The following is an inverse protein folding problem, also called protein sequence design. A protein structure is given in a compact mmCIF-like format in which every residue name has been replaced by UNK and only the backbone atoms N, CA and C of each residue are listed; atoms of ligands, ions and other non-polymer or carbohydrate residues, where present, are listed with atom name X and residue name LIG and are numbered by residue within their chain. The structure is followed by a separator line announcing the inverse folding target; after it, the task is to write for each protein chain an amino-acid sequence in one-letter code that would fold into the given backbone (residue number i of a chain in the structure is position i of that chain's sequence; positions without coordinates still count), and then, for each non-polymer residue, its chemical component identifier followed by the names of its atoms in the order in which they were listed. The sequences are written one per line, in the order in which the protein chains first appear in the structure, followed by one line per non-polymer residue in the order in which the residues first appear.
data_IF_848292541691
#
_entry.id   IF_848292541691
#
_cell.length_a   1.000
_cell.length_b   1.000
_cell.length_c   1.000
_cell.angle_alpha   90.00
_cell.angle_beta   90.00
_cell.angle_gamma   90.00
#
_symmetry.space_group_name_H-M   'P 1'
#
loop_
_entity.id
_entity.type
_entity.pdbx_description
1 polymer ?
#
# COMPACT_ATOMS: atom_id res chain seq x y z
N UNK A 1 44.56 -6.52 -18.71
CA UNK A 1 45.12 -7.41 -17.62
C UNK A 1 43.98 -7.69 -17.05
N UNK A 2 43.16 -8.98 -16.08
CA UNK A 2 42.55 -9.22 -15.51
C UNK A 2 42.24 -8.97 -14.17
N UNK A 3 40.78 -8.09 -14.12
CA UNK A 3 40.66 -7.79 -12.94
C UNK A 3 40.58 -8.52 -11.59
N UNK A 4 41.19 -8.32 -10.71
CA UNK A 4 41.10 -9.35 -9.41
C UNK A 4 40.31 -9.13 -8.23
N UNK A 5 39.27 -10.00 -8.17
CA UNK A 5 38.76 -10.80 -7.12
C UNK A 5 38.70 -11.00 -6.37
N UNK A 6 38.77 -10.39 -4.81
CA UNK A 6 39.18 -10.99 -4.19
C UNK A 6 38.26 -12.42 -3.38
N UNK A 7 38.28 -13.06 -3.14
CA UNK A 7 37.38 -14.30 -3.23
C UNK A 7 37.55 -14.97 -1.42
N UNK A 8 36.93 -15.60 -0.62
CA UNK A 8 37.07 -16.40 0.60
C UNK A 8 37.39 -17.67 0.04
N UNK A 9 39.07 -17.66 1.32
CA UNK A 9 39.48 -18.97 0.93
C UNK A 9 39.03 -20.09 1.59
N UNK A 10 37.58 -20.17 2.27
CA UNK A 10 37.31 -21.39 2.65
C UNK A 10 36.16 -21.79 1.72
N UNK A 11 35.33 -20.93 1.01
CA UNK A 11 34.27 -21.21 0.49
C UNK A 11 34.27 -21.04 -1.40
N UNK A 12 35.70 -20.28 -1.97
CA UNK A 12 36.17 -20.08 -3.40
C UNK A 12 35.48 -18.90 -3.88
N UNK A 13 34.16 -18.43 -3.19
CA UNK A 13 32.93 -17.66 -3.56
C UNK A 13 33.40 -15.77 -3.60
N UNK A 14 33.29 -15.19 -4.52
CA UNK A 14 34.01 -13.92 -4.46
C UNK A 14 33.04 -13.20 -3.36
N UNK A 15 33.74 -12.43 -2.87
CA UNK A 15 33.35 -11.69 -1.13
C UNK A 15 32.62 -10.44 -1.54
N UNK A 16 31.27 -10.89 -1.54
CA UNK A 16 30.18 -9.56 -1.55
C UNK A 16 30.26 -8.71 -0.47
N UNK A 17 31.21 -7.34 -1.19
CA UNK A 17 30.63 -6.36 0.02
C UNK A 17 29.40 -6.03 0.34
N UNK A 18 28.53 -6.94 1.65
CA UNK A 18 27.78 -6.83 2.37
C UNK A 18 27.21 -5.00 2.46
N UNK A 19 26.32 -4.23 1.41
CA UNK A 19 26.65 -2.99 1.53
C UNK A 19 26.24 -2.81 3.20
N UNK A 20 27.35 -2.11 3.89
CA UNK A 20 27.39 -1.45 5.42
C UNK A 20 25.64 -1.14 5.34
N UNK A 21 24.18 -1.67 5.95
CA UNK A 21 23.59 -0.98 6.79
C UNK A 21 23.44 0.69 6.74
N UNK A 22 22.60 1.24 5.60
CA UNK A 22 23.03 2.80 5.46
C UNK A 22 22.84 2.94 7.27
N UNK A 23 24.59 4.06 6.97
CA UNK A 23 24.50 5.01 7.46
C UNK A 23 23.32 6.52 7.26
N UNK A 24 22.88 6.91 8.00
CA UNK A 24 21.85 7.58 7.34
C UNK A 24 22.60 8.70 5.91
N UNK A 25 21.69 8.23 5.23
CA UNK A 25 22.17 8.47 3.90
C UNK A 25 22.76 10.19 3.79
N UNK A 26 23.30 11.00 4.66
CA UNK A 26 23.36 12.74 5.06
C UNK A 26 23.50 13.54 3.76
N UNK A 27 23.52 12.19 2.44
CA UNK A 27 23.64 13.23 1.05
C UNK A 27 22.30 14.31 0.77
N UNK A 28 21.10 13.50 0.94
CA UNK A 28 19.77 14.64 0.67
C UNK A 28 19.96 16.23 1.92
N UNK A 29 20.49 15.75 2.34
CA UNK A 29 20.49 16.94 3.48
C UNK A 29 21.91 18.00 2.95
N UNK A 30 22.58 17.85 2.35
CA UNK A 30 23.27 18.59 1.76
C UNK A 30 23.16 19.53 0.85
N UNK A 31 23.41 20.67 0.83
CA UNK A 31 23.20 21.28 -0.37
C UNK A 31 23.73 21.02 -1.54
N UNK A 32 23.58 21.40 -2.85
CA UNK A 32 24.48 21.27 -3.95
C UNK A 32 25.52 21.52 -4.12
N UNK A 33 26.82 21.08 -4.45
CA UNK A 33 28.13 21.36 -4.33
C UNK A 33 28.25 22.87 -5.15
N UNK A 34 29.31 23.48 -4.18
CA UNK A 34 29.21 24.68 -5.21
C UNK A 34 30.25 25.34 -4.04
N UNK A 35 30.96 26.91 -4.31
CA UNK A 35 31.55 27.83 -3.70
C UNK A 35 31.63 27.84 -2.23
N UNK A 36 30.72 27.25 -1.32
CA UNK A 36 30.07 27.22 0.12
C UNK A 36 31.36 26.20 0.44
N UNK A 37 31.50 24.55 -0.24
CA UNK A 37 31.98 24.01 0.35
C UNK A 37 33.75 24.39 0.32
N UNK A 38 34.06 24.90 -0.46
CA UNK A 38 35.45 25.60 -0.69
C UNK A 38 36.20 26.45 0.59
N UNK A 39 35.28 27.36 1.19
CA UNK A 39 35.61 28.11 2.17
C UNK A 39 36.42 28.06 3.04
N UNK A 40 37.59 28.61 3.21
CA UNK A 40 37.86 28.57 4.61
C UNK A 40 37.15 28.73 5.98
N UNK A 41 37.78 27.67 6.82
CA UNK A 41 36.75 27.66 8.11
C UNK A 41 36.44 28.88 8.91
N UNK A 42 37.53 29.55 9.09
CA UNK A 42 38.11 30.94 9.68
C UNK A 42 36.94 31.92 9.21
N UNK A 43 36.63 32.34 7.70
CA UNK A 43 36.12 33.02 6.56
C UNK A 43 34.93 33.08 6.88
N UNK A 44 33.93 31.90 7.48
CA UNK A 44 32.86 31.65 7.13
C UNK A 44 32.16 32.45 7.91
N UNK A 45 31.76 32.77 9.08
CA UNK A 45 31.70 33.43 10.23
C UNK A 45 31.36 35.15 9.78
N UNK A 46 33.21 35.59 9.44
CA UNK A 46 32.69 36.80 9.80
C UNK A 46 32.27 37.08 7.81
N UNK A 47 32.62 36.79 6.66
CA UNK A 47 31.88 36.50 5.45
C UNK A 47 30.23 36.20 5.40
N UNK A 48 29.43 35.78 6.11
CA UNK A 48 28.44 35.63 6.13
C UNK A 48 27.47 36.85 7.01
N UNK A 49 28.61 37.48 7.83
CA UNK A 49 27.85 38.51 8.70
C UNK A 49 28.26 39.99 8.13
N UNK A 50 28.65 39.59 6.97
CA UNK A 50 29.28 41.25 6.16
C UNK A 50 30.51 42.06 7.26
N UNK A 51 31.35 40.99 7.70
CA UNK A 51 32.48 41.88 7.88
C UNK A 51 33.37 41.51 7.11
N UNK A 52 33.64 40.79 6.17
CA UNK A 52 34.50 40.33 5.07
C UNK A 52 33.71 40.61 3.26
N UNK A 53 33.86 41.40 2.59
CA UNK A 53 33.51 41.72 1.62
C UNK A 53 33.23 40.36 0.71
N UNK A 54 34.81 39.74 0.27
CA UNK A 54 34.80 38.85 -0.04
C UNK A 54 35.88 37.48 0.24
N UNK A 55 35.52 36.42 0.36
CA UNK A 55 36.61 35.36 0.64
C UNK A 55 37.36 34.83 -0.54
N UNK A 56 38.86 34.74 -0.71
CA UNK A 56 39.53 33.96 -1.81
C UNK A 56 39.25 32.46 -1.68
N UNK A 57 39.42 31.84 -2.57
CA UNK A 57 39.29 30.17 -2.85
C UNK A 57 40.57 29.88 -3.44
N UNK A 58 41.05 29.32 -2.55
CA UNK A 58 42.39 28.61 -3.31
C UNK A 58 42.55 27.81 -4.70
N UNK A 59 43.75 28.46 -4.97
CA UNK A 59 43.41 28.01 -6.50
C UNK A 59 43.20 26.30 -6.92
N UNK A 60 43.55 25.55 -6.20
CA UNK A 60 43.63 24.06 -5.77
C UNK A 60 42.13 23.57 -6.01
N UNK A 61 41.53 24.39 -5.77
CA UNK A 61 39.71 23.91 -5.07
C UNK A 61 38.87 24.53 -6.37
N UNK A 62 39.59 25.20 -7.28
CA UNK A 62 38.66 25.94 -8.20
C UNK A 62 38.59 27.23 -8.58
N UNK A 63 39.38 28.33 -7.41
CA UNK A 63 39.87 29.72 -7.50
C UNK A 63 38.67 30.49 -7.27
N UNK A 64 39.29 31.67 -7.54
CA UNK A 64 37.91 32.88 -7.41
C UNK A 64 37.37 33.42 -6.10
N UNK A 65 36.41 33.99 -5.79
CA UNK A 65 35.86 34.03 -4.39
C UNK A 65 34.64 34.03 -4.64
N UNK A 66 34.28 33.94 -3.01
CA UNK A 66 32.91 33.44 -2.26
C UNK A 66 32.59 34.77 -1.83
N UNK A 67 30.95 34.52 -2.01
CA UNK A 67 30.14 35.66 -1.42
C UNK A 67 29.65 35.45 -0.05
N UNK A 68 29.10 36.46 0.47
CA UNK A 68 28.14 36.67 1.82
C UNK A 68 27.24 34.84 1.66
N UNK A 69 26.52 35.12 0.69
CA UNK A 69 25.62 33.90 0.27
C UNK A 69 25.96 32.50 0.47
N UNK A 70 27.06 32.53 -0.35
CA UNK A 70 27.80 31.10 -0.60
C UNK A 70 28.33 30.99 1.33
N UNK A 71 28.95 32.00 1.77
CA UNK A 71 29.28 31.90 3.43
C UNK A 71 27.97 31.21 4.34
N UNK A 72 26.98 31.49 4.20
CA UNK A 72 25.57 31.44 4.38
C UNK A 72 25.48 30.09 4.75
N UNK A 73 25.52 29.78 3.23
CA UNK A 73 25.02 28.34 2.93
C UNK A 73 25.90 27.35 3.89
N UNK A 74 27.48 27.62 3.53
CA UNK A 74 28.82 27.44 4.45
C UNK A 74 28.51 27.19 6.01
N UNK A 75 28.06 27.44 6.61
CA UNK A 75 27.67 28.26 8.30
C UNK A 75 27.67 27.24 8.88
N UNK A 76 27.26 25.70 8.40
CA UNK A 76 26.82 24.52 9.20
C UNK A 76 28.79 23.79 9.38
N UNK A 77 29.83 24.27 8.80
CA UNK A 77 31.15 23.57 8.70
C UNK A 77 31.49 23.82 9.50
N UNK A 78 31.25 25.02 10.13
CA UNK A 78 32.29 25.97 11.42
C UNK A 78 32.75 24.63 12.87
N UNK A 79 33.48 24.58 13.17
CA UNK A 79 33.69 24.48 14.40
C UNK A 79 32.94 24.23 15.68
N UNK A 80 32.91 23.58 16.28
CA UNK A 80 31.88 23.34 17.82
C UNK A 80 31.72 24.69 18.58
N UNK A 81 32.90 25.50 19.00
CA UNK A 81 33.12 26.67 19.87
C UNK A 81 32.48 27.51 18.87
N UNK A 82 32.19 27.26 17.64
CA UNK A 82 31.42 28.61 16.91
C UNK A 82 30.56 28.25 16.71
N UNK A 83 29.55 27.31 16.89
CA UNK A 83 28.32 26.68 16.68
C UNK A 83 27.12 27.97 17.07
N UNK A 84 27.00 28.26 18.00
CA UNK A 84 26.35 28.98 18.78
C UNK A 84 25.87 30.36 17.63
N UNK A 85 27.47 30.78 17.43
CA UNK A 85 27.75 32.40 16.73
C UNK A 85 26.96 32.00 15.31
N UNK A 86 27.57 30.98 14.35
CA UNK A 86 26.90 30.00 13.32
C UNK A 86 25.21 30.11 12.72
N UNK A 87 25.09 29.32 14.23
CA UNK A 87 23.30 29.41 14.19
C UNK A 87 22.44 30.74 14.80
N UNK A 88 23.19 31.44 15.00
CA UNK A 88 22.47 33.26 15.15
C UNK A 88 22.69 33.36 14.02
N UNK A 89 23.54 33.58 13.41
CA UNK A 89 24.02 34.61 11.95
C UNK A 89 23.11 33.43 10.87
N UNK A 90 22.75 32.21 10.74
CA UNK A 90 21.62 31.66 9.99
C UNK A 90 20.60 32.37 10.39
N UNK A 91 19.99 32.26 11.55
CA UNK A 91 18.75 32.98 12.22
C UNK A 91 18.52 33.60 11.59
N UNK A 92 19.33 34.72 11.66
CA UNK A 92 19.08 36.41 11.53
C UNK A 92 19.37 36.24 9.10
N UNK A 93 19.82 35.69 8.79
CA UNK A 93 19.75 35.28 7.45
C UNK A 93 18.08 34.62 6.92
N UNK A 94 17.69 33.67 8.02
CA UNK A 94 16.31 33.69 7.27
C UNK A 94 15.47 34.75 7.82
N UNK A 95 15.77 35.60 8.57
CA UNK A 95 14.91 36.59 8.44
C UNK A 95 15.17 38.04 8.06
N UNK A 96 15.72 37.93 7.24
CA UNK A 96 16.74 38.73 6.34
C UNK A 96 15.65 39.30 5.03
N UNK A 97 15.96 41.20 5.10
CA UNK A 97 14.79 41.43 3.73
C UNK A 97 15.43 41.16 2.48
N UNK A 98 16.23 40.67 2.29
CA UNK A 98 16.98 40.17 0.73
C UNK A 98 16.33 38.60 0.56
N UNK A 99 15.72 38.71 -0.42
CA UNK A 99 14.93 37.50 -0.91
C UNK A 99 16.49 36.33 -1.30
N UNK A 100 17.67 36.80 -1.81
CA UNK A 100 18.96 35.92 -1.98
C UNK A 100 19.26 35.88 -1.39
N UNK A 101 19.76 36.40 0.19
CA UNK A 101 19.73 35.91 1.48
C UNK A 101 19.28 34.80 2.05
N UNK A 102 17.94 35.25 2.74
CA UNK A 102 16.87 33.90 2.56
C UNK A 102 16.90 32.51 1.82
N UNK A 103 16.96 32.49 0.56
CA UNK A 103 16.94 31.48 -0.04
C UNK A 103 18.82 30.48 0.44
N UNK A 104 19.95 31.73 0.45
CA UNK A 104 21.16 30.59 0.78
C UNK A 104 20.73 30.21 1.94
N UNK A 105 20.50 31.03 3.41
CA UNK A 105 20.25 30.50 4.48
C UNK A 105 18.67 28.99 4.59
N UNK A 106 17.89 29.04 3.52
CA UNK A 106 17.16 27.84 3.33
C UNK A 106 18.01 26.22 2.86
N UNK A 107 18.71 26.60 2.06
CA UNK A 107 19.35 26.01 1.35
C UNK A 107 20.65 25.28 2.34
N UNK A 108 21.26 26.22 3.17
CA UNK A 108 22.10 25.77 4.43
C UNK A 108 21.53 25.06 5.31
N UNK A 109 20.23 25.30 5.94
CA UNK A 109 19.22 25.01 6.92
C UNK A 109 19.65 23.94 7.45
N UNK A 110 19.17 22.69 6.27
CA UNK A 110 18.73 21.04 6.87
C UNK A 110 20.42 20.38 7.53
N UNK A 111 21.33 21.06 6.77
CA UNK A 111 22.66 20.77 7.53
C UNK A 111 23.31 21.13 8.95
N UNK A 112 22.72 22.48 9.13
CA UNK A 112 22.76 23.33 9.98
C UNK A 112 21.92 22.82 11.82
N UNK A 113 20.52 22.15 10.90
CA UNK A 113 19.76 21.16 11.89
C UNK A 113 19.87 20.19 12.51
N UNK A 114 21.35 19.62 11.95
CA UNK A 114 21.53 18.14 12.25
C UNK A 114 22.73 18.39 13.68
N UNK A 115 23.08 19.69 13.51
CA UNK A 115 24.44 20.12 14.65
C UNK A 115 23.61 21.17 15.54
N UNK A 116 22.43 21.97 15.34
CA UNK A 116 21.71 22.99 16.16
C UNK A 116 20.36 23.27 15.27
N UNK A 117 19.27 22.87 16.09
CA UNK A 117 17.66 22.74 15.29
C UNK A 117 16.64 23.65 16.14
N UNK A 118 17.21 24.59 17.20
CA UNK A 118 16.98 25.35 18.08
C UNK A 118 15.91 26.33 17.04
N UNK A 119 14.32 26.78 17.02
CA UNK A 119 14.00 27.77 16.31
C UNK A 119 13.93 27.86 14.69
N UNK A 120 15.24 26.89 14.20
CA UNK A 120 15.24 26.79 12.44
C UNK A 120 14.07 26.19 12.00
N UNK A 121 13.37 25.06 12.78
CA UNK A 121 12.12 24.57 11.94
C UNK A 121 10.78 25.55 12.23
N UNK A 122 10.82 26.43 13.23
CA UNK A 122 9.47 27.56 13.25
C UNK A 122 10.33 29.15 12.08
N UNK A 123 11.46 28.94 12.15
CA UNK A 123 11.49 29.62 10.70
C UNK A 123 11.28 29.28 9.54
N UNK A 124 12.03 28.06 9.44
CA UNK A 124 11.05 27.49 8.08
C UNK A 124 10.03 27.45 7.39
N UNK A 125 8.70 27.16 8.73
CA UNK A 125 7.29 27.62 8.77
C UNK A 125 6.63 28.38 7.95
N UNK A 126 7.28 29.87 8.84
CA UNK A 126 6.96 30.90 8.77
C UNK A 126 7.45 31.50 6.95
N UNK A 127 8.58 30.84 6.85
CA UNK A 127 8.65 31.56 5.02
C UNK A 127 8.04 30.10 4.21
N UNK A 128 7.20 29.24 4.71
CA UNK A 128 6.29 28.62 3.37
C UNK A 128 5.49 29.74 3.01
N UNK A 129 5.07 30.89 3.50
CA UNK A 129 4.34 32.13 3.15
C UNK A 129 4.95 33.08 2.55
N UNK A 130 6.44 33.30 2.79
CA UNK A 130 7.20 34.31 2.18
C UNK A 130 6.59 35.14 0.89
N UNK A 131 6.86 35.97 0.89
CA UNK A 131 5.92 37.24 -0.34
C UNK A 131 7.06 37.06 -1.50
N UNK A 132 8.49 36.43 -1.22
CA UNK A 132 9.27 35.97 -2.86
C UNK A 132 8.65 34.87 -2.58
N UNK A 133 8.62 34.49 -4.39
CA UNK A 133 8.05 33.00 -4.86
C UNK A 133 8.89 31.76 -4.44
N UNK A 134 10.16 32.36 -5.23
CA UNK A 134 11.28 30.95 -4.91
C UNK A 134 11.67 30.84 -3.75
N UNK A 135 11.61 31.74 -2.50
CA UNK A 135 11.59 31.72 -1.01
C UNK A 135 10.74 30.60 -0.43
N UNK A 136 9.59 30.82 -0.77
CA UNK A 136 8.18 30.14 -0.38
C UNK A 136 8.46 28.55 -0.93
N UNK A 137 8.47 28.36 -2.47
CA UNK A 137 9.04 27.32 -3.21
C UNK A 137 10.35 26.27 -2.19
N UNK A 138 11.57 26.86 -2.60
CA UNK A 138 12.25 26.68 -1.38
C UNK A 138 12.03 26.24 0.11
N UNK A 139 11.08 26.43 0.63
CA UNK A 139 10.80 26.30 1.76
C UNK A 139 9.79 25.39 1.97
N UNK A 140 8.95 24.76 1.13
CA UNK A 140 7.92 24.08 0.97
C UNK A 140 8.91 22.55 0.51
N UNK A 141 9.91 22.50 0.13
CA UNK A 141 10.89 22.00 -0.29
C UNK A 141 11.53 21.40 0.11
N UNK A 142 12.17 21.67 1.13
CA UNK A 142 13.27 22.23 2.06
C UNK A 142 12.45 21.35 3.40
N UNK A 143 10.77 21.85 4.19
CA UNK A 143 10.15 21.10 4.70
C UNK A 143 9.97 19.77 4.18
N UNK A 144 9.46 19.27 3.34
CA UNK A 144 9.12 18.36 2.73
C UNK A 144 10.50 17.17 2.78
N UNK A 145 11.84 17.30 2.24
CA UNK A 145 12.73 16.76 2.96
C UNK A 145 13.31 16.27 3.96
N UNK A 146 13.28 17.21 5.31
CA UNK A 146 13.56 17.86 6.48
C UNK A 146 12.59 16.85 7.78
N UNK A 147 11.68 17.08 7.36
CA UNK A 147 10.72 16.56 8.42
C UNK A 147 10.55 15.19 8.67
N UNK A 148 10.82 13.61 7.36
CA UNK A 148 10.95 12.11 8.23
C UNK A 148 12.23 12.35 8.45
N UNK A 149 12.99 13.24 8.47
CA UNK A 149 14.25 12.70 9.13
C UNK A 149 14.77 13.60 10.88
N UNK A 150 14.00 14.37 11.17
CA UNK A 150 13.60 14.94 12.61
C UNK A 150 12.84 15.11 12.92
N UNK A 151 12.57 14.07 14.21
CA UNK A 151 10.90 13.70 15.62
C UNK A 151 10.78 15.19 15.80
N UNK A 152 11.22 16.39 15.82
CA UNK A 152 10.78 17.12 16.15
C UNK A 152 9.39 18.22 15.29
N UNK A 153 9.73 17.51 14.24
CA UNK A 153 8.78 17.47 12.82
C UNK A 153 7.62 17.23 13.12
N UNK A 154 7.37 16.13 13.99
CA UNK A 154 6.10 15.42 14.40
C UNK A 154 5.52 16.42 15.77
N UNK A 155 6.57 17.76 15.85
CA UNK A 155 5.58 18.42 16.97
C UNK A 155 5.45 19.58 16.11
N UNK A 156 5.41 19.56 14.75
CA UNK A 156 5.33 21.03 13.88
C UNK A 156 3.35 20.96 14.37
N UNK A 157 3.00 22.16 14.26
CA UNK A 157 1.65 22.57 14.10
C UNK A 157 1.43 22.33 12.57
N UNK A 158 1.33 20.79 12.25
CA UNK A 158 0.87 20.51 10.25
C UNK A 158 -0.63 20.87 10.43
N UNK A 159 -1.42 21.00 11.72
CA UNK A 159 -2.71 20.53 11.34
C UNK A 159 -3.53 22.37 10.89
N UNK A 160 -2.68 23.52 10.69
CA UNK A 160 -2.88 24.61 10.12
C UNK A 160 -2.44 24.92 9.02
N UNK A 161 -1.34 24.21 8.72
CA UNK A 161 -0.62 24.24 7.28
C UNK A 161 -1.91 22.76 6.26
N UNK A 162 -2.04 21.91 7.16
CA UNK A 162 -3.40 21.02 6.39
C UNK A 162 -4.67 22.03 6.07
N UNK A 163 -5.17 22.42 7.34
CA UNK A 163 -6.33 22.95 7.05
C UNK A 163 -6.39 24.27 6.65
N UNK A 164 -5.01 25.05 5.42
CA UNK A 164 -4.73 25.96 4.81
C UNK A 164 -6.05 26.33 3.95
N UNK A 165 -6.34 27.67 3.57
CA UNK A 165 -7.32 27.49 2.82
C UNK A 165 -6.89 27.72 1.50
N UNK A 166 -5.89 27.76 1.27
CA UNK A 166 -4.97 27.59 -0.01
C UNK A 166 -4.74 26.28 -0.52
N UNK A 167 -5.12 25.71 -1.08
CA UNK A 167 -5.32 24.67 -2.05
C UNK A 167 -4.00 23.45 -2.24
N UNK A 168 -2.98 24.57 -2.88
CA UNK A 168 -1.96 24.62 -3.07
C UNK A 168 -1.00 24.36 -2.36
N UNK A 169 -1.31 25.12 -0.87
CA UNK A 169 -0.31 24.62 0.24
C UNK A 169 -0.87 23.53 1.11
N UNK A 170 -1.99 23.12 1.18
CA UNK A 170 -2.59 22.29 1.83
C UNK A 170 -2.13 20.89 0.97
N UNK A 171 -2.26 21.35 -0.52
CA UNK A 171 -1.32 20.20 -0.85
C UNK A 171 0.05 19.80 -0.92
N UNK A 172 0.61 20.64 -0.38
CA UNK A 172 2.17 20.36 -0.05
C UNK A 172 2.02 19.99 1.75
N UNK A 173 1.00 20.67 2.64
CA UNK A 173 1.24 20.09 3.71
C UNK A 173 0.72 18.43 3.48
N UNK A 174 0.29 18.04 3.09
CA UNK A 174 -0.25 16.34 2.87
C UNK A 174 1.10 15.96 2.03
N UNK A 175 1.27 16.51 1.05
CA UNK A 175 3.27 15.82 1.17
C UNK A 175 3.85 15.31 1.93
N UNK A 176 4.12 16.37 2.89
CA UNK A 176 4.58 16.56 3.95
C UNK A 176 4.54 15.46 4.79
N UNK A 177 2.57 15.90 5.42
CA UNK A 177 2.39 14.34 5.66
C UNK A 177 2.50 13.19 5.75
N UNK A 178 2.64 12.83 4.18
CA UNK A 178 2.82 11.61 3.76
C UNK A 178 3.91 11.35 3.57
N UNK A 179 5.06 12.09 4.01
CA UNK A 179 6.54 11.78 4.13
C UNK A 179 6.76 11.52 5.77
N UNK A 180 6.41 12.13 6.46
CA UNK A 180 5.91 11.95 8.19
C UNK A 180 5.43 10.72 8.21
N UNK A 181 4.51 10.21 7.77
CA UNK A 181 3.51 8.91 8.27
C UNK A 181 4.36 7.54 7.10
N UNK A 182 5.76 7.71 6.73
CA UNK A 182 6.21 6.75 5.74
C UNK A 182 7.38 6.60 6.70
N UNK A 183 7.77 7.23 7.89
CA UNK A 183 9.44 7.45 8.57
C UNK A 183 8.79 7.05 10.08
N UNK A 184 7.31 8.28 10.62
CA UNK A 184 7.00 7.91 11.52
C UNK A 184 5.28 7.34 11.83
N UNK A 185 5.19 6.76 11.69
CA UNK A 185 3.94 5.55 11.52
C UNK A 185 2.80 6.38 12.67
N UNK A 186 3.46 6.47 14.02
CA UNK A 186 2.39 6.75 14.68
C UNK A 186 1.76 8.35 14.82
N UNK A 187 3.07 9.24 14.66
CA UNK A 187 2.45 10.66 14.49
C UNK A 187 1.57 10.48 12.84
N UNK A 188 1.98 9.94 11.95
CA UNK A 188 1.26 9.64 10.72
C UNK A 188 -0.29 9.45 11.12
N UNK A 189 -0.43 8.44 11.65
CA UNK A 189 -1.76 7.75 12.46
C UNK A 189 -2.57 9.33 13.25
N UNK A 190 -1.63 9.77 14.16
CA UNK A 190 -2.02 11.19 15.09
C UNK A 190 -2.73 11.86 14.15
N UNK A 191 -1.98 12.31 13.00
CA UNK A 191 -2.68 13.41 12.28
C UNK A 191 -3.83 12.82 11.56
N UNK A 192 -3.64 11.95 10.82
CA UNK A 192 -4.92 11.11 10.45
C UNK A 192 -6.03 11.04 10.82
N UNK A 193 -6.31 10.61 12.40
CA UNK A 193 -7.34 10.73 13.50
C UNK A 193 -7.85 12.15 13.34
N UNK A 194 -6.81 12.97 13.58
CA UNK A 194 -7.60 14.41 13.68
C UNK A 194 -8.48 14.67 12.30
N UNK A 195 -7.28 14.53 11.17
CA UNK A 195 -8.30 14.95 9.75
C UNK A 195 -9.56 14.06 9.38
N UNK A 196 -9.54 12.65 10.07
CA UNK A 196 -10.79 11.87 9.55
C UNK A 196 -11.98 12.17 10.28
N UNK A 197 -11.90 13.10 11.67
CA UNK A 197 -13.07 13.40 12.65
C UNK A 197 -13.44 15.02 11.57
N UNK A 198 -13.21 15.62 11.02
CA UNK A 198 -13.07 17.07 10.12
C UNK A 198 -14.20 16.98 9.34
N UNK A 199 -14.86 18.04 9.14
CA UNK A 199 -16.05 18.09 8.58
C UNK A 199 -16.32 18.43 7.22
N UNK A 200 -14.80 18.86 6.52
CA UNK A 200 -14.25 18.95 5.63
C UNK A 200 -14.09 17.97 4.56
N UNK A 201 -15.26 17.77 3.49
CA UNK A 201 -14.70 16.63 2.83
C UNK A 201 -13.79 16.14 1.96
N UNK A 202 -12.96 17.33 1.89
CA UNK A 202 -11.48 17.57 1.04
C UNK A 202 -10.58 16.59 2.37
N UNK A 203 -10.45 17.18 3.21
CA UNK A 203 -9.97 16.86 4.34
C UNK A 203 -9.66 15.14 4.57
N UNK A 204 -11.03 14.64 4.73
CA UNK A 204 -10.87 13.11 5.00
C UNK A 204 -11.07 12.18 4.02
N UNK A 205 -10.88 12.74 2.63
CA UNK A 205 -10.76 11.94 1.15
C UNK A 205 -9.03 12.38 1.39
N UNK A 206 -8.44 13.27 1.13
CA UNK A 206 -6.81 13.36 1.38
C UNK A 206 -6.38 12.02 2.70
N UNK A 207 -6.89 12.81 3.66
CA UNK A 207 -6.42 11.44 5.17
C UNK A 207 -6.87 10.45 4.45
N UNK A 208 -7.53 9.81 3.94
CA UNK A 208 -8.08 8.31 3.36
C UNK A 208 -7.09 7.55 2.45
N UNK A 209 -6.88 8.60 1.91
CA UNK A 209 -5.72 8.02 0.54
C UNK A 209 -4.49 7.86 1.31
N UNK A 210 -3.79 8.64 2.24
CA UNK A 210 -2.88 7.86 3.22
C UNK A 210 -2.59 6.70 3.98
N UNK A 211 -3.81 6.24 4.10
CA UNK A 211 -4.52 5.27 4.99
C UNK A 211 -3.42 3.63 4.51
N UNK A 212 -3.54 3.89 2.94
CA UNK A 212 -1.90 2.45 2.74
C UNK A 212 -0.98 3.05 2.73
N UNK A 213 -0.73 3.72 3.44
CA UNK A 213 0.86 4.10 3.87
C UNK A 213 1.06 3.40 5.04
N UNK A 214 0.58 3.77 6.26
CA UNK A 214 -0.22 2.94 7.50
C UNK A 214 -0.52 1.94 7.53
N UNK A 215 -1.20 1.00 7.15
CA UNK A 215 -2.17 -0.03 6.97
C UNK A 215 -1.21 -1.11 7.43
N UNK A 216 0.19 -1.28 6.80
CA UNK A 216 1.05 -2.55 7.09
C UNK A 216 1.68 -2.27 8.70
N UNK A 217 2.20 -0.75 8.97
CA UNK A 217 2.88 -0.05 10.28
C UNK A 217 1.91 0.04 11.66
N UNK A 218 0.72 0.34 11.17
CA UNK A 218 0.31 1.56 12.00
C UNK A 218 -0.14 0.44 13.39
N UNK A 219 -0.93 -0.85 13.23
CA UNK A 219 -1.22 -1.52 14.09
C UNK A 219 -2.68 -1.38 14.55
N UNK A 220 -3.07 -1.34 15.98
CA UNK A 220 -4.59 -0.94 16.07
C UNK A 220 -4.72 0.32 15.67
N UNK A 221 -4.10 1.48 16.02
CA UNK A 221 -4.50 2.45 15.62
C UNK A 221 -5.17 2.73 14.25
N UNK A 222 -4.12 1.96 13.11
CA UNK A 222 -3.73 2.20 11.57
C UNK A 222 -5.30 1.26 11.37
N UNK A 223 -5.75 -0.07 12.04
CA UNK A 223 -6.79 -0.56 11.33
C UNK A 223 -7.97 0.02 11.83
N UNK A 224 -8.24 0.94 13.06
CA UNK A 224 -9.08 1.53 13.46
C UNK A 224 -9.63 2.23 12.90
N UNK A 225 -8.11 3.51 12.44
CA UNK A 225 -9.03 4.31 10.97
C UNK A 225 -9.12 3.66 9.90
N UNK A 226 -8.85 2.42 9.34
CA UNK A 226 -9.40 1.69 8.09
C UNK A 226 -10.73 1.66 8.57
N UNK A 227 -11.21 0.67 9.71
CA UNK A 227 -13.11 1.36 9.87
C UNK A 227 -13.55 2.32 10.08
N UNK A 228 -13.05 3.17 10.58
CA UNK A 228 -13.68 4.79 10.08
C UNK A 228 -13.68 4.97 9.30
N UNK A 229 -12.74 4.85 8.15
CA UNK A 229 -12.63 5.33 6.64
C UNK A 229 -13.80 4.81 6.01
N UNK A 230 -14.40 3.18 6.28
CA UNK A 230 -15.07 2.43 6.00
C UNK A 230 -16.65 2.66 6.45
N UNK A 231 -16.88 4.09 7.38
CA UNK A 231 -18.22 3.69 7.97
C UNK A 231 -18.66 5.79 7.62
N UNK A 232 -17.60 6.25 6.83
CA UNK A 232 -17.67 7.70 6.25
C UNK A 232 -18.85 8.04 5.05
N UNK A 233 -19.55 8.76 5.59
CA UNK A 233 -20.70 8.98 4.49
C UNK A 233 -20.38 9.67 3.13
N UNK A 234 -19.27 10.03 2.88
CA UNK A 234 -18.63 10.16 1.55
C UNK A 234 -17.87 8.33 0.71
N UNK A 235 -18.31 8.46 -0.31
CA UNK A 235 -18.11 7.09 -0.91
C UNK A 235 -16.62 6.71 -1.51
N UNK A 236 -15.61 8.37 -1.29
CA UNK A 236 -14.75 7.90 -1.83
C UNK A 236 -13.69 7.92 -0.81
N UNK A 237 -14.09 8.17 0.60
CA UNK A 237 -13.30 7.89 1.75
C UNK A 237 -13.68 6.15 2.05
N UNK A 238 -14.58 5.80 2.13
CA UNK A 238 -15.10 4.16 2.08
C UNK A 238 -13.87 3.48 0.80
N UNK A 239 -14.51 4.03 -0.07
CA UNK A 239 -13.48 3.51 -1.52
C UNK A 239 -11.99 3.50 -0.91
N UNK A 240 -11.29 4.62 0.30
CA UNK A 240 -10.04 4.58 -0.26
C UNK A 240 -10.05 3.41 1.23
N UNK A 241 -10.97 3.42 1.96
CA UNK A 241 -10.67 2.50 3.44
C UNK A 241 -10.53 0.69 2.77
N UNK A 242 -11.56 0.69 1.84
CA UNK A 242 -11.48 -0.63 1.00
C UNK A 242 -10.18 -0.54 0.22
N UNK A 243 -9.71 -0.49 -0.46
CA UNK A 243 -8.25 0.05 -0.78
C UNK A 243 -7.33 -0.45 0.27
N UNK A 244 -7.40 -0.39 1.23
CA UNK A 244 -6.44 -0.79 2.44
C UNK A 244 -6.86 -2.30 2.97
N UNK A 245 -7.91 -3.16 2.38
CA UNK A 245 -8.41 -4.04 3.30
C UNK A 245 -7.23 -5.13 2.45
N UNK A 246 -7.34 -5.51 1.10
CA UNK A 246 -6.28 -6.57 0.29
C UNK A 246 -4.81 -6.64 1.45
N UNK A 247 -4.35 -5.21 1.34
CA UNK A 247 -2.84 -5.57 2.12
C UNK A 247 -3.16 -5.72 3.49
N UNK A 248 -3.97 -5.28 4.14
CA UNK A 248 -4.69 -5.89 5.35
C UNK A 248 -4.77 -7.93 5.99
N UNK A 249 -5.58 -7.45 4.79
CA UNK A 249 -5.82 -9.38 4.71
C UNK A 249 -4.66 -10.15 4.30
N UNK A 250 -3.51 -9.40 4.04
CA UNK A 250 -2.36 -10.19 4.35
C UNK A 250 -1.33 -10.18 5.65
N UNK A 251 -1.58 -8.72 6.53
CA UNK A 251 -0.62 -8.96 7.70
C UNK A 251 -1.63 -9.31 8.41
N UNK A 252 -2.58 -8.75 8.76
CA UNK A 252 -3.71 -9.31 9.73
C UNK A 252 -5.10 -9.83 8.97
N UNK A 253 -5.41 -11.15 8.62
CA UNK A 253 -6.28 -11.50 8.21
C UNK A 253 -7.79 -11.63 9.34
N UNK A 254 -7.17 -11.46 10.20
CA UNK A 254 -8.56 -11.83 11.01
C UNK A 254 -9.61 -10.65 11.75
N UNK A 255 -8.57 -9.59 11.31
CA UNK A 255 -8.81 -8.02 11.14
C UNK A 255 -9.39 -7.57 10.11
N UNK A 256 -9.05 -7.89 8.82
CA UNK A 256 -9.30 -7.88 7.83
C UNK A 256 -10.78 -8.00 7.55
N UNK A 257 -11.11 -10.02 8.24
CA UNK A 257 -12.26 -10.16 7.82
C UNK A 257 -13.38 -9.51 8.69
N UNK A 258 -12.92 -9.09 9.91
CA UNK A 258 -14.02 -8.44 10.60
C UNK A 258 -14.49 -7.36 9.90
N UNK A 259 -13.55 -5.88 9.19
CA UNK A 259 -13.45 -4.59 8.57
C UNK A 259 -14.08 -5.13 7.27
N UNK A 260 -14.15 -6.79 7.21
CA UNK A 260 -15.06 -6.89 5.34
C UNK A 260 -16.27 -7.14 5.79
N UNK A 261 -16.32 -7.93 7.36
CA UNK A 261 -17.90 -8.34 7.64
C UNK A 261 -18.69 -6.89 8.12
N UNK A 262 -17.79 -5.81 8.37
CA UNK A 262 -19.03 -4.74 8.80
C UNK A 262 -19.35 -4.18 7.42
N UNK A 263 -18.22 -4.24 6.65
CA UNK A 263 -18.43 -3.27 5.62
C UNK A 263 -19.61 -4.39 4.33
N UNK A 264 -20.54 -5.85 5.01
CA UNK A 264 -21.66 -6.19 4.01
C UNK A 264 -22.44 -5.00 3.81
N UNK A 265 -23.09 -3.80 4.33
CA UNK A 265 -24.07 -3.04 3.97
C UNK A 265 -24.03 -1.76 3.19
N UNK A 266 -22.62 -2.18 2.46
CA UNK A 266 -22.15 -1.21 1.38
C UNK A 266 -23.03 -1.07 0.04
N UNK A 267 -23.36 0.41 -0.49
CA UNK A 267 -24.43 0.62 -1.28
C UNK A 267 -23.56 0.83 -2.54
N UNK A 268 -22.27 1.20 -2.44
CA UNK A 268 -21.66 2.22 -3.73
C UNK A 268 -21.58 0.64 -4.15
N UNK A 269 -21.53 -0.06 -5.38
CA UNK A 269 -21.08 -1.00 -5.89
C UNK A 269 -19.57 -1.03 -6.68
N UNK A 270 -18.33 0.53 -6.51
CA UNK A 270 -17.48 0.36 -6.75
C UNK A 270 -16.83 0.44 -5.57
N UNK A 271 -17.16 0.25 -4.52
CA UNK A 271 -16.48 -0.02 -3.01
C UNK A 271 -16.90 -1.76 -3.13
N UNK A 272 -17.96 -1.74 -3.03
CA UNK A 272 -18.39 -3.37 -2.71
C UNK A 272 -17.14 -4.06 -4.04
N UNK A 273 -16.53 -3.48 -4.96
CA UNK A 273 -15.87 -4.71 -5.64
C UNK A 273 -14.38 -4.44 -5.09
N UNK A 274 -14.06 -3.44 -4.57
CA UNK A 274 -12.74 -2.78 -3.80
C UNK A 274 -12.93 -4.64 -2.32
N UNK A 275 -13.90 -4.36 -1.64
CA UNK A 275 -13.87 -5.22 -0.69
C UNK A 275 -13.49 -6.77 -1.10
N UNK A 276 -14.63 -7.16 -2.45
CA UNK A 276 -14.52 -8.55 -3.21
C UNK A 276 -12.75 -8.72 -3.36
N UNK A 277 -12.15 -7.92 -4.00
CA UNK A 277 -10.48 -8.36 -3.96
C UNK A 277 -10.07 -8.46 -2.99
N UNK A 278 -10.37 -7.72 -1.60
CA UNK A 278 -9.74 -8.08 -0.22
C UNK A 278 -10.30 -9.82 -0.22
N UNK A 279 -11.52 -10.08 -0.30
CA UNK A 279 -12.15 -11.51 0.39
C UNK A 279 -11.43 -12.39 -0.50
N UNK A 280 -10.87 -12.41 -1.37
CA UNK A 280 -9.79 -13.02 -2.52
C UNK A 280 -8.35 -13.56 -1.63
N UNK A 281 -8.09 -12.31 -0.73
CA UNK A 281 -6.58 -12.62 -0.38
C UNK A 281 -7.58 -13.08 1.31
N UNK A 282 -8.63 -13.21 1.94
CA UNK A 282 -8.90 -14.40 3.45
C UNK A 282 -9.39 -15.37 2.66
N UNK A 283 -9.18 -16.87 3.69
CA UNK A 283 -9.37 -17.56 3.52
C UNK A 283 -11.29 -17.66 3.23
N UNK A 284 -10.85 -18.46 1.91
CA UNK A 284 -11.86 -18.50 1.18
C UNK A 284 -12.52 -19.86 1.70
N UNK A 285 -12.23 -20.82 2.91
CA UNK A 285 -13.10 -21.95 3.60
C UNK A 285 -13.84 -21.21 4.69
N UNK A 286 -13.40 -20.30 5.14
CA UNK A 286 -14.05 -19.15 6.12
C UNK A 286 -15.77 -19.03 5.53
N UNK A 287 -16.75 -19.84 6.43
CA UNK A 287 -18.07 -19.46 6.67
C UNK A 287 -18.69 -18.43 6.46
N UNK A 288 -18.34 -17.48 6.98
CA UNK A 288 -18.40 -15.86 6.47
C UNK A 288 -17.94 -15.81 5.31
N UNK A 289 -17.11 -15.57 4.21
CA UNK A 289 -16.90 -15.46 3.52
C UNK A 289 -17.40 -16.15 2.52
N UNK A 290 -17.83 -17.49 2.35
CA UNK A 290 -18.67 -17.76 1.84
C UNK A 290 -19.84 -17.24 1.73
N UNK A 291 -20.30 -16.75 2.35
CA UNK A 291 -21.49 -16.36 2.79
C UNK A 291 -21.60 -14.77 1.90
N UNK A 292 -20.81 -14.22 2.25
CA UNK A 292 -20.40 -13.20 1.24
C UNK A 292 -20.55 -13.22 -0.07
N UNK A 293 -19.90 -14.37 -0.73
CA UNK A 293 -19.41 -14.73 -2.25
C UNK A 293 -21.15 -15.18 -2.12
N UNK A 294 -22.12 -15.59 -1.88
CA UNK A 294 -23.21 -15.76 -2.40
C UNK A 294 -24.43 -14.93 -2.34
N UNK A 295 -23.72 -14.18 -1.11
CA UNK A 295 -25.01 -12.88 -1.24
C UNK A 295 -24.50 -12.01 -2.39
N UNK A 296 -22.89 -11.67 -2.68
CA UNK A 296 -23.06 -10.86 -4.04
C UNK A 296 -23.07 -11.28 -5.22
N UNK A 297 -23.21 -12.29 -5.16
CA UNK A 297 -23.81 -13.28 -6.41
C UNK A 297 -25.14 -12.64 -6.86
N UNK A 298 -25.66 -12.08 -6.25
CA UNK A 298 -27.23 -11.82 -5.99
C UNK A 298 -27.13 -10.08 -6.36
N UNK A 299 -26.01 -9.44 -6.38
CA UNK A 299 -25.97 -8.21 -6.54
C UNK A 299 -26.59 -7.29 -7.70
N UNK A 300 -26.76 -6.07 -7.37
CA UNK A 300 -27.46 -5.03 -8.89
C UNK A 300 -26.45 -5.01 -9.87
N UNK A 301 -24.77 -4.75 -9.45
CA UNK A 301 -24.23 -4.72 -10.19
C UNK A 301 -23.29 -6.27 -11.12
N UNK A 302 -23.42 -5.93 -11.83
CA UNK A 302 -22.99 -7.48 -13.09
C UNK A 302 -21.84 -7.63 -13.10
N UNK A 303 -20.77 -6.57 -13.04
CA UNK A 303 -19.24 -7.03 -12.67
C UNK A 303 -19.30 -7.81 -11.11
N UNK A 304 -19.70 -7.18 -10.01
CA UNK A 304 -19.75 -7.84 -8.84
C UNK A 304 -20.12 -9.33 -8.95
N UNK A 305 -21.36 -9.50 -9.31
CA UNK A 305 -22.00 -10.63 -9.99
C UNK A 305 -21.14 -11.69 -10.76
N UNK A 306 -20.48 -11.24 -11.72
CA UNK A 306 -19.48 -12.16 -12.46
C UNK A 306 -18.52 -12.55 -11.23
N UNK A 307 -18.04 -11.59 -10.81
CA UNK A 307 -16.68 -11.69 -9.50
C UNK A 307 -16.96 -12.07 -8.54
N UNK A 308 -17.96 -12.81 -7.74
CA UNK A 308 -19.18 -13.74 -6.98
C UNK A 308 -18.84 -14.85 -7.74
N UNK A 309 -19.79 -15.29 -8.49
CA UNK A 309 -20.05 -16.42 -9.58
C UNK A 309 -18.64 -17.11 -9.66
N UNK A 310 -17.69 -16.63 -10.09
CA UNK A 310 -16.59 -16.75 -10.76
C UNK A 310 -15.80 -17.39 -9.28
N UNK A 311 -16.15 -17.39 -8.24
CA UNK A 311 -15.89 -17.78 -6.59
C UNK A 311 -16.42 -18.66 -6.10
N UNK A 312 -17.83 -19.19 -6.49
CA UNK A 312 -18.64 -20.03 -6.18
C UNK A 312 -18.29 -21.47 -5.84
N UNK A 313 -17.58 -22.16 -6.88
CA UNK A 313 -16.74 -23.40 -6.47
C UNK A 313 -15.45 -23.15 -5.73
N UNK A 314 -15.06 -22.36 -5.27
CA UNK A 314 -13.89 -22.06 -4.26
C UNK A 314 -14.56 -21.88 -2.73
N UNK A 315 -15.47 -21.30 -2.65
CA UNK A 315 -16.62 -21.48 -1.42
C UNK A 315 -17.41 -22.86 -0.95
N UNK A 316 -17.71 -22.88 -1.99
CA UNK A 316 -18.61 -24.25 -2.35
C UNK A 316 -18.63 -25.40 -2.69
N UNK A 317 -18.82 -26.80 -2.33
CA UNK A 317 -18.34 -27.81 -3.08
C UNK A 317 -19.76 -28.82 -2.59
N UNK A 318 -19.73 -29.88 -4.19
CA UNK A 318 -20.77 -30.58 -3.97
C UNK A 318 -22.23 -30.45 -4.41
N UNK A 319 -23.03 -30.43 -2.85
CA UNK A 319 -24.23 -30.80 -3.32
C UNK A 319 -25.13 -28.88 -2.75
N UNK A 320 -24.14 -28.28 -1.92
CA UNK A 320 -24.47 -26.92 -1.49
C UNK A 320 -24.10 -25.81 -2.45
N UNK A 321 -23.23 -26.43 -3.51
CA UNK A 321 -22.76 -25.53 -4.79
C UNK A 321 -23.78 -25.83 -6.08
N UNK A 322 -24.31 -26.77 -6.04
CA UNK A 322 -25.59 -27.02 -7.34
C UNK A 322 -26.64 -26.83 -6.75
N UNK A 323 -27.20 -26.53 -5.51
CA UNK A 323 -28.43 -25.88 -4.84
C UNK A 323 -28.27 -24.80 -5.42
N UNK A 324 -27.08 -23.88 -4.47
CA UNK A 324 -27.02 -22.57 -4.51
C UNK A 324 -26.97 -21.80 -5.92
N UNK A 325 -26.19 -22.41 -6.92
CA UNK A 325 -26.21 -21.98 -8.07
C UNK A 325 -27.23 -21.80 -9.13
N UNK A 326 -28.15 -23.17 -8.91
CA UNK A 326 -29.55 -23.39 -9.62
C UNK A 326 -30.43 -23.02 -8.43
N UNK A 327 -30.49 -22.02 -7.76
CA UNK A 327 -31.32 -20.44 -7.08
C UNK A 327 -30.89 -19.55 -7.41
N UNK A 328 -29.61 -19.04 -7.50
CA UNK A 328 -29.15 -17.85 -8.59
C UNK A 328 -29.86 -18.05 -9.91
N UNK A 329 -29.47 -19.35 -10.45
CA UNK A 329 -29.69 -19.31 -12.11
C UNK A 329 -31.40 -18.88 -12.80
N UNK A 330 -32.12 -19.10 -11.13
CA UNK A 330 -33.86 -18.47 -11.55
C UNK A 330 -33.71 -17.39 -11.37
N UNK A 331 -32.83 -16.27 -10.79
CA UNK A 331 -32.82 -15.13 -10.42
C UNK A 331 -32.27 -14.39 -11.70
N UNK A 332 -31.01 -14.99 -11.77
CA UNK A 332 -30.26 -14.04 -12.80
C UNK A 332 -31.09 -13.53 -14.71
N UNK A 333 -30.39 -12.33 -14.55
CA UNK A 333 -30.35 -11.49 -15.93
C UNK A 333 -29.95 -11.27 -17.17
N UNK A 334 -28.74 -11.78 -16.47
CA UNK A 334 -27.76 -11.57 -17.47
C UNK A 334 -27.44 -12.95 -18.44
N UNK A 335 -27.23 -13.76 -19.60
CA UNK A 335 -27.30 -14.60 -20.01
C UNK A 335 -25.92 -15.27 -20.01
N UNK A 336 -25.42 -14.57 -19.84
CA UNK A 336 -23.77 -15.15 -19.63
C UNK A 336 -23.55 -15.53 -18.53
N UNK A 337 -23.86 -15.08 -17.18
CA UNK A 337 -23.96 -15.48 -15.91
C UNK A 337 -24.47 -16.42 -15.40
N UNK A 338 -26.33 -16.33 -16.36
CA UNK A 338 -26.59 -17.66 -16.24
C UNK A 338 -26.78 -18.83 -16.82
N UNK A 339 -25.82 -18.57 -17.81
CA UNK A 339 -25.02 -20.25 -18.67
C UNK A 339 -24.35 -20.79 -17.53
N UNK A 340 -23.39 -19.62 -17.33
CA UNK A 340 -22.08 -20.58 -16.53
C UNK A 340 -23.07 -20.88 -14.32
N UNK A 341 -24.14 -20.27 -14.23
CA UNK A 341 -24.70 -20.89 -13.09
C UNK A 341 -25.59 -22.10 -13.21
N UNK A 342 -25.85 -22.63 -14.32
CA UNK A 342 -26.24 -23.14 -15.01
C UNK A 342 -25.35 -24.33 -15.26
N UNK A 343 -24.03 -24.36 -15.81
CA UNK A 343 -23.15 -25.32 -15.74
C UNK A 343 -22.69 -25.81 -13.94
N UNK A 344 -22.82 -24.54 -13.21
CA UNK A 344 -22.61 -25.20 -11.85
C UNK A 344 -23.35 -25.77 -11.18
N UNK A 345 -24.75 -25.39 -11.55
CA UNK A 345 -25.64 -26.29 -11.00
C UNK A 345 -25.81 -27.86 -11.67
N UNK A 346 -25.34 -28.12 -12.73
CA UNK A 346 -25.72 -29.28 -13.75
C UNK A 346 -24.82 -30.39 -12.64
N UNK A 347 -26.20 -31.87 -12.50
CA UNK A 347 -25.32 -32.64 -11.98
C UNK A 347 -25.46 -34.02 -12.70
N UNK A 348 -23.80 -34.35 -13.31
CA UNK A 348 -23.67 -35.56 -14.11
C UNK A 348 -23.98 -36.72 -13.93
N UNK A 349 -23.92 -37.15 -12.47
CA UNK A 349 -24.52 -38.12 -12.13
C UNK A 349 -26.17 -38.31 -12.08
N UNK A 350 -26.85 -37.49 -12.22
CA UNK A 350 -28.22 -37.60 -12.36
C UNK A 350 -28.97 -37.20 -13.46
N UNK A 351 -28.49 -35.94 -14.41
CA UNK A 351 -28.96 -34.90 -15.11
C UNK A 351 -28.10 -35.52 -16.78
N UNK A 352 -27.03 -36.10 -16.71
CA UNK A 352 -26.03 -36.42 -17.66
C UNK A 352 -26.39 -37.67 -18.44
N UNK A 353 -25.53 -37.75 -19.84
CA UNK A 353 -25.84 -38.54 -20.87
C UNK A 353 -26.31 -39.98 -20.33
N UNK A 354 -26.65 -41.28 -20.94
CA UNK A 354 -26.88 -42.30 -20.59
C UNK A 354 -25.16 -42.50 -20.50
N UNK A 355 -24.39 -42.68 -21.10
CA UNK A 355 -22.51 -42.60 -20.97
C UNK A 355 -22.32 -42.33 -20.40
N UNK A 356 -23.01 -40.88 -19.68
CA UNK A 356 -21.92 -40.08 -18.16
C UNK A 356 -22.50 -41.13 -16.81
N UNK A 357 -23.87 -41.10 -16.84
CA UNK A 357 -24.28 -42.16 -16.29
C UNK A 357 -24.10 -43.56 -15.47
N UNK A 358 -23.70 -44.41 -16.78
CA UNK A 358 -23.00 -45.35 -16.66
C UNK A 358 -21.42 -45.28 -16.53
N UNK A 359 -20.74 -44.56 -16.26
CA UNK A 359 -19.36 -43.88 -16.11
C UNK A 359 -19.51 -44.30 -14.31
N UNK A 360 -20.04 -43.09 -14.07
CA UNK A 360 -20.36 -43.09 -12.71
C UNK A 360 -21.09 -44.97 -11.79
N UNK A 361 -21.30 -45.28 -12.66
CA UNK A 361 -22.21 -47.03 -12.03
C UNK A 361 -20.94 -48.28 -12.31
N UNK A 362 -19.92 -47.48 -13.83
CA UNK A 362 -18.85 -48.68 -13.53
C UNK A 362 -18.58 -48.86 -12.35
N UNK A 363 -17.93 -50.33 -12.08
CA UNK A 363 -17.51 -50.55 -10.98
C UNK A 363 -16.18 -50.04 -10.61
N UNK A 364 -15.50 -49.28 -9.84
CA UNK A 364 -14.40 -48.67 -9.61
C UNK A 364 -13.22 -49.75 -10.67
N UNK A 365 -12.30 -49.24 -11.41
CA UNK A 365 -10.79 -50.53 -11.77
C UNK A 365 -10.08 -50.83 -10.49
N UNK A 366 -10.37 -52.41 -9.83
CA UNK A 366 -9.51 -53.01 -9.33
C UNK A 366 -8.28 -52.87 -9.47
N UNK A 367 -7.54 -51.49 -8.24
CA UNK A 367 -6.52 -51.43 -7.81
C UNK A 367 -5.98 -52.78 -7.93
N UNK A 368 -5.31 -53.41 -8.96
CA UNK A 368 -4.55 -54.53 -8.58
C UNK A 368 -3.35 -54.15 -7.85
N UNK A 369 -3.24 -54.18 -6.43
CA UNK A 369 -2.27 -54.02 -5.50
C UNK A 369 -1.36 -55.62 -5.90
N UNK A 370 -0.11 -55.61 -6.74
CA UNK A 370 0.88 -56.48 -6.95
C UNK A 370 1.46 -57.36 -5.85
N UNK A 371 0.04 -57.19 -5.22
CA UNK A 371 0.69 -58.25 -3.75
C UNK A 371 -0.49 -59.17 -3.11
N UNK A 372 -1.56 -59.13 -3.90
CA UNK A 372 -2.68 -60.31 -3.34
C UNK A 372 -3.30 -61.07 -4.55
N UNK A 373 -2.52 -61.47 -5.27
CA UNK A 373 -3.01 -61.94 -6.71
C UNK A 373 -2.58 -63.92 -6.33
N UNK A 374 -2.99 -64.46 -5.28
CA UNK A 374 -3.05 -65.61 -5.09
C UNK A 374 -4.46 -66.00 -3.87
N UNK A 375 -5.15 -66.74 -5.27
CA UNK A 375 -6.39 -67.50 -4.24
C UNK A 375 -7.88 -66.77 -4.28
N UNK A 376 -8.82 -66.78 -5.92
CA UNK A 376 -9.40 -67.71 -5.70
C UNK A 376 -10.10 -68.42 -7.29
N UNK A 377 -10.48 -69.31 -7.67
CA UNK A 377 -11.25 -69.52 -9.32
C UNK A 377 -12.52 -68.85 -9.26
N UNK A 378 -13.20 -68.50 -9.99
CA UNK A 378 -14.12 -67.77 -11.11
C UNK A 378 -15.44 -69.02 -10.55
N UNK A 379 -16.24 -68.34 -10.41
CA UNK A 379 -18.18 -68.54 -10.97
C UNK A 379 -18.95 -68.05 -11.87
N UNK A 380 -18.77 -67.69 -12.93
CA UNK A 380 -19.16 -66.65 -13.55
C UNK A 380 -20.92 -67.25 -13.62
N UNK A 381 -21.73 -66.69 -12.84
CA UNK A 381 -23.49 -67.22 -13.30
C UNK A 381 -24.02 -65.51 -14.15
N UNK A 382 -24.38 -65.81 -15.02
CA UNK A 382 -25.15 -65.04 -16.84
C UNK A 382 -26.29 -64.72 -15.85
N UNK A 383 -26.41 -63.39 -15.79
CA UNK A 383 -27.93 -63.02 -15.43
C UNK A 383 -28.75 -63.02 -16.67
N UNK A 384 -29.96 -64.10 -16.37
CA UNK A 384 -30.55 -64.31 -17.61
C UNK A 384 -31.23 -63.03 -17.53
N UNK A 385 -31.52 -62.47 -18.77
CA UNK A 385 -31.84 -61.10 -19.64
C UNK A 385 -33.88 -61.88 -19.32
N UNK A 386 -34.79 -61.51 -19.01
CA UNK A 386 -36.40 -61.56 -19.53
C UNK A 386 -36.49 -60.34 -20.38
N UNK A 387 -36.81 -60.75 -21.95
CA UNK A 387 -37.03 -60.22 -23.22
C UNK A 387 -36.78 -61.54 -24.27
N UNK A 388 -38.11 -61.43 -24.47
CA UNK A 388 -38.13 -62.46 -25.54
C UNK A 388 -38.57 -63.99 -25.46
N UNK A 389 -40.08 -64.04 -25.23
CA UNK A 389 -40.75 -65.01 -25.98
C UNK A 389 -42.12 -64.45 -25.98
N UNK A 390 -42.26 -63.34 -26.98
CA UNK A 390 -43.40 -62.84 -27.90
C UNK A 390 -43.25 -63.49 -28.96
N UNK A 391 -43.16 -64.15 -29.66
CA UNK A 391 -43.62 -64.83 -30.39
C UNK A 391 -43.54 -66.08 -31.28
N UNK A 392 -44.67 -66.72 -31.88
CA UNK A 392 -45.35 -68.15 -31.50
C UNK A 392 -46.51 -68.45 -30.73
N UNK A 393 -48.16 -68.49 -31.34
CA UNK A 393 -48.36 -68.50 -32.69
C UNK A 393 -49.48 -69.25 -31.90
N UNK A 394 -50.84 -68.44 -31.61
CA UNK A 394 -52.51 -69.17 -31.20
C UNK A 394 -52.56 -70.35 -31.99
N UNK A 395 -53.10 -71.10 -31.14
CA UNK A 395 -54.52 -72.00 -31.69
C UNK A 395 -54.97 -72.01 -30.81
N UNK A 396 -56.10 -72.62 -30.76
CA UNK A 396 -57.20 -72.75 -30.01
C UNK A 396 -58.17 -74.37 -29.60
N UNK A 397 -58.83 -74.55 -29.68
CA UNK A 397 -60.25 -75.53 -29.35
C UNK A 397 -59.87 -76.51 -27.88
N UNK A 398 -60.28 -76.37 -26.72
CA UNK A 398 -62.05 -77.30 -26.93
C UNK A 398 -61.28 -78.70 -26.47
N UNK A 399 -61.70 -79.25 -25.28
CA UNK A 399 -62.75 -79.57 -24.17
C UNK A 399 -62.37 -80.01 -22.87
#
# INVERSE_FOLDING_TARGET
MPEYIARDPRTGLPIRKASSRSGRNLGPLTPPLGRWAVIPLDKIIPLAKSDLAAAEIPLGDGGGFATRNDAIVALHRVSEERLNSAHETLSEAIDDDDPAVRLSAITGLPRMMLRKSENLMYQLIVRLGDSDADVSELAWETLERIAPIFPSSSELCLEDLLRSPNKTDRTRAFRVLKAISREWVEAGCQHLESLMKEEEVDLRRRAAKLLRIVTERGGAVGWDLIAWALEDTDSNVRSSGADCLPKLASAEPRIAAILVEASLGEKDSTVRMKILRAIKSLDMQNPRVAKLIIDGAGDQDIRLRKACIDQLSVVLTGTDLRETAGELARTEKDPELKRRLEALAFDPEMEGTEEEKNRFLADLDVIEDDKEAILTPQKRNPAQREGHKQVEGRQADEE
#
